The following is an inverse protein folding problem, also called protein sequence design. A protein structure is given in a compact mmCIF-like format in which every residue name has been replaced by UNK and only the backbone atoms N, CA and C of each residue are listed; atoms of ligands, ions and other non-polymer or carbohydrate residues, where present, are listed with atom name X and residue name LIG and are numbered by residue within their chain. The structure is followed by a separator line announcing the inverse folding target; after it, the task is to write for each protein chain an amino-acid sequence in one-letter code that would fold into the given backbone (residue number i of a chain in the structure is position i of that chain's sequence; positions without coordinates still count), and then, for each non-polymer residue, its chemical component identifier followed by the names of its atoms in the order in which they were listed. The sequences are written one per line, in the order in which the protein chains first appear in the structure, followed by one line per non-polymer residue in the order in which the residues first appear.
data_IF_363665900307
#
_entry.id   IF_363665900307
#
_cell.length_a   1.000
_cell.length_b   1.000
_cell.length_c   1.000
_cell.angle_alpha   90.00
_cell.angle_beta   90.00
_cell.angle_gamma   90.00
#
_symmetry.space_group_name_H-M   'P 1'
#
loop_
_entity.id
_entity.type
_entity.pdbx_description
1 polymer ?
#
# COMPACT_ATOMS: atom_id res chain seq x y z
N UNK A 1 5.21 9.88 0.62
CA UNK A 1 6.27 9.15 -0.22
C UNK A 1 7.01 10.21 -0.77
N UNK A 2 8.31 9.50 -1.26
CA UNK A 2 9.40 10.37 -1.31
C UNK A 2 9.50 10.28 -3.10
N UNK A 3 9.79 10.77 -3.99
CA UNK A 3 10.27 10.03 -5.30
C UNK A 3 11.60 10.89 -5.22
N UNK A 4 12.75 10.16 -5.92
CA UNK A 4 14.00 11.04 -6.54
C UNK A 4 13.88 10.78 -8.50
N UNK A 5 14.05 12.21 -9.27
CA UNK A 5 13.77 12.12 -10.13
C UNK A 5 14.72 13.32 -11.08
N UNK A 6 15.89 13.08 -11.85
CA UNK A 6 16.67 13.98 -12.22
C UNK A 6 17.24 14.95 -11.69
N UNK A 7 17.62 14.92 -10.37
CA UNK A 7 18.39 15.48 -9.41
C UNK A 7 17.22 16.37 -8.09
N UNK A 8 16.30 16.06 -8.67
CA UNK A 8 15.60 16.86 -7.28
C UNK A 8 14.76 15.12 -6.78
N UNK A 9 13.99 15.83 -5.47
CA UNK A 9 13.37 14.85 -4.32
C UNK A 9 12.14 15.24 -4.78
N UNK A 10 10.79 14.89 -4.88
CA UNK A 10 9.46 15.62 -4.73
C UNK A 10 9.00 13.82 -3.47
N UNK A 11 8.26 15.14 -2.64
CA UNK A 11 7.80 14.74 -0.99
C UNK A 11 6.36 14.88 -1.36
N UNK A 12 5.44 13.80 -1.46
CA UNK A 12 4.02 13.66 -1.52
C UNK A 12 3.57 13.44 -0.21
N UNK A 13 2.92 14.37 0.39
CA UNK A 13 1.47 13.99 1.09
C UNK A 13 0.39 14.80 1.19
N UNK A 14 -0.66 14.21 2.28
CA UNK A 14 -1.82 14.25 2.19
C UNK A 14 -2.01 15.85 2.70
N UNK A 15 -3.10 16.58 2.11
CA UNK A 15 -3.49 17.66 2.52
C UNK A 15 -4.95 17.37 3.96
N UNK A 16 -4.68 17.43 5.25
CA UNK A 16 -5.78 17.31 6.32
C UNK A 16 -5.76 18.92 7.15
N UNK A 17 -7.43 18.75 7.51
CA UNK A 17 -7.65 20.35 8.08
C UNK A 17 -7.20 20.12 8.84
N UNK A 18 -6.29 20.56 10.32
CA UNK A 18 -6.18 20.61 12.03
C UNK A 18 -7.10 19.96 12.45
N UNK A 19 -8.45 19.71 12.32
CA UNK A 19 -9.29 19.25 12.53
C UNK A 19 -9.84 17.49 13.05
N UNK A 20 -9.49 17.42 11.87
CA UNK A 20 -10.05 15.94 11.10
C UNK A 20 -9.19 15.02 10.67
N UNK A 21 -9.42 13.76 9.82
CA UNK A 21 -8.80 13.03 8.93
C UNK A 21 -9.22 12.69 7.73
N UNK A 22 -10.13 13.59 7.36
CA UNK A 22 -10.69 13.73 5.83
C UNK A 22 -9.87 14.54 4.68
N UNK A 23 -9.62 13.80 3.57
CA UNK A 23 -8.73 14.95 2.33
C UNK A 23 -9.85 16.19 2.23
N UNK A 24 -9.07 17.67 2.11
CA UNK A 24 -9.74 18.26 2.19
C UNK A 24 -9.23 18.93 0.43
N UNK A 25 -8.58 19.16 0.15
CA UNK A 25 -7.82 20.00 -1.15
C UNK A 25 -7.32 18.47 -2.12
N UNK A 26 -6.22 17.39 -1.55
CA UNK A 26 -6.17 16.64 -2.29
C UNK A 26 -4.37 15.94 -1.66
N UNK A 27 -3.72 15.72 -2.56
CA UNK A 27 -2.02 15.23 -2.56
C UNK A 27 -1.35 16.20 -2.41
N UNK A 28 -0.80 17.32 -1.62
CA UNK A 28 0.32 18.07 -2.03
C UNK A 28 1.91 17.19 -2.35
N UNK A 29 2.59 18.19 -3.45
CA UNK A 29 3.66 18.07 -3.39
C UNK A 29 4.56 19.05 -3.28
N UNK A 30 5.97 18.53 -2.69
CA UNK A 30 6.94 19.37 -2.27
C UNK A 30 8.26 19.23 -3.05
N UNK A 31 9.10 19.58 -3.42
CA UNK A 31 10.39 19.22 -4.16
C UNK A 31 11.35 20.27 -3.47
N UNK A 32 12.93 19.42 -3.45
CA UNK A 32 13.84 19.70 -3.25
C UNK A 32 15.06 19.28 -3.65
N UNK A 33 16.23 19.75 -3.24
CA UNK A 33 17.91 19.13 -3.99
C UNK A 33 18.72 18.60 -3.18
N UNK A 34 17.97 18.68 -1.96
CA UNK A 34 18.95 18.68 -0.55
C UNK A 34 18.50 17.71 0.35
N UNK A 35 17.15 17.66 0.45
CA UNK A 35 16.45 17.05 1.42
C UNK A 35 15.84 17.54 3.22
N UNK A 36 16.68 19.05 2.78
CA UNK A 36 16.21 20.01 3.89
C UNK A 36 15.59 21.39 3.55
N UNK A 37 15.68 21.40 2.13
CA UNK A 37 15.21 22.47 2.00
C UNK A 37 14.18 22.47 0.79
N UNK A 38 12.76 22.18 1.51
CA UNK A 38 11.78 22.56 0.65
C UNK A 38 10.80 22.95 0.04
N UNK A 39 10.67 23.49 -1.48
CA UNK A 39 9.38 23.92 -2.02
C UNK A 39 8.17 23.61 -2.26
N UNK A 40 7.31 24.34 -1.90
CA UNK A 40 5.78 23.72 -2.40
C UNK A 40 5.82 24.11 -3.92
N UNK A 41 5.18 22.96 -4.29
CA UNK A 41 4.96 23.11 -5.66
C UNK A 41 3.48 22.94 -5.81
N UNK A 42 2.35 22.86 -5.01
CA UNK A 42 1.23 22.99 -4.66
C UNK A 42 0.76 21.15 -4.52
N UNK A 43 -0.95 21.18 -5.34
CA UNK A 43 -1.61 20.11 -5.18
C UNK A 43 -1.10 19.23 -6.18
N UNK A 44 -0.83 18.28 -6.16
CA UNK A 44 -0.53 17.23 -6.76
C UNK A 44 -1.49 16.42 -7.44
N UNK A 45 -2.73 15.60 -7.15
CA UNK A 45 -3.41 15.26 -7.10
C UNK A 45 -5.05 16.07 -6.55
N UNK A 46 -5.92 16.80 -6.88
CA UNK A 46 -7.34 17.42 -6.17
C UNK A 46 -7.93 16.09 -6.21
N UNK A 47 -8.98 16.33 -5.17
CA UNK A 47 -10.09 15.67 -5.04
C UNK A 47 -11.46 16.18 -5.79
N UNK A 48 -12.11 15.58 -5.97
CA UNK A 48 -13.74 15.47 -7.04
C UNK A 48 -14.26 16.37 -6.53
N UNK A 49 -14.89 17.13 -6.91
CA UNK A 49 -16.43 17.97 -6.47
C UNK A 49 -17.75 17.33 -6.91
N UNK A 50 -17.42 16.28 -7.44
CA UNK A 50 -18.39 15.88 -8.67
C UNK A 50 -18.85 15.01 -6.92
N UNK A 51 -19.95 14.90 -6.98
CA UNK A 51 -21.02 13.86 -5.84
C UNK A 51 -20.62 12.41 -6.42
N UNK A 52 -20.56 11.16 -5.36
CA UNK A 52 -20.22 10.30 -5.81
C UNK A 52 -18.67 9.44 -6.54
N UNK A 53 -17.77 10.79 -6.73
CA UNK A 53 -16.87 9.99 -7.25
C UNK A 53 -15.70 9.76 -6.08
N UNK A 54 -14.97 8.64 -6.26
CA UNK A 54 -14.35 7.88 -5.82
C UNK A 54 -13.55 8.32 -5.15
N UNK A 55 -12.58 9.95 -5.50
CA UNK A 55 -11.62 10.66 -5.08
C UNK A 55 -12.82 12.26 -4.38
N UNK A 56 -13.96 11.95 -3.97
CA UNK A 56 -14.43 13.36 -3.72
C UNK A 56 -14.28 13.93 -2.14
N UNK A 57 -14.34 15.47 -2.55
CA UNK A 57 -14.13 15.87 -1.25
C UNK A 57 -14.86 15.02 0.15
N UNK A 58 -13.67 14.85 1.06
CA UNK A 58 -14.16 14.45 2.43
C UNK A 58 -14.00 12.93 2.32
N UNK A 59 -13.44 12.07 1.33
CA UNK A 59 -12.60 11.08 1.34
C UNK A 59 -11.40 11.17 2.53
N UNK A 60 -10.87 9.78 2.27
CA UNK A 60 -9.18 9.80 3.27
C UNK A 60 -8.56 9.18 2.41
N UNK A 61 -7.32 10.08 1.23
CA UNK A 61 -5.97 9.89 0.60
C UNK A 61 -5.10 9.34 1.46
N UNK A 62 -4.38 8.43 1.65
CA UNK A 62 -3.32 8.54 2.61
C UNK A 62 -2.63 7.80 2.08
N UNK A 63 -1.45 7.48 2.18
CA UNK A 63 0.33 7.01 1.70
C UNK A 63 0.52 7.35 0.72
N UNK A 64 0.31 8.30 0.43
CA UNK A 64 1.03 8.99 -1.29
C UNK A 64 2.27 8.73 -1.38
N UNK A 65 2.34 7.71 -2.85
CA UNK A 65 3.63 7.03 -3.29
C UNK A 65 4.19 7.28 -4.61
N UNK A 66 4.54 7.64 -5.51
CA UNK A 66 5.39 8.12 -6.79
C UNK A 66 6.15 7.37 -7.51
N UNK A 67 6.32 6.31 -8.47
CA UNK A 67 7.17 5.82 -9.14
C UNK A 67 7.33 6.51 -10.85
N UNK A 68 8.44 6.52 -11.09
CA UNK A 68 8.41 7.02 -12.30
C UNK A 68 8.26 5.53 -13.70
N UNK A 69 7.79 5.59 -14.74
CA UNK A 69 7.91 4.10 -15.53
C UNK A 69 8.47 4.83 -16.74
N UNK A 70 9.52 4.27 -16.59
CA UNK A 70 10.54 4.75 -17.97
C UNK A 70 9.66 3.94 -19.33
N UNK A 71 9.53 3.02 -19.98
CA UNK A 71 8.75 2.05 -20.92
C UNK A 71 7.56 3.50 -21.51
N UNK A 72 7.15 4.16 -20.66
CA UNK A 72 5.65 4.99 -20.60
C UNK A 72 5.98 6.57 -20.65
N UNK A 73 7.24 6.76 -19.89
CA UNK A 73 7.19 8.38 -19.58
C UNK A 73 6.79 8.87 -18.53
N UNK A 74 5.98 7.60 -17.63
CA UNK A 74 4.78 8.41 -16.98
C UNK A 74 5.29 8.33 -15.14
N UNK A 75 4.73 9.17 -14.75
CA UNK A 75 5.15 9.25 -12.94
C UNK A 75 3.50 8.41 -12.90
N UNK A 76 3.51 7.66 -12.16
CA UNK A 76 2.33 6.53 -11.28
C UNK A 76 2.53 7.15 -9.98
N UNK A 77 1.33 7.50 -9.59
CA UNK A 77 0.96 7.78 -8.25
C UNK A 77 -0.04 6.96 -7.63
N UNK A 78 0.28 5.98 -6.69
CA UNK A 78 -0.52 4.86 -6.10
C UNK A 78 -0.72 5.40 -4.28
N UNK A 79 -1.93 5.42 -3.97
CA UNK A 79 -2.65 5.84 -2.68
C UNK A 79 -3.55 4.87 -2.09
N UNK A 80 -3.59 4.43 -0.67
CA UNK A 80 -4.67 4.12 0.12
C UNK A 80 -5.72 4.61 -0.15
N UNK A 81 -7.03 4.67 -0.20
CA UNK A 81 -8.47 5.50 -0.43
C UNK A 81 -9.41 4.65 0.50
N UNK A 82 -9.82 5.95 1.14
CA UNK A 82 -10.98 5.34 1.64
C UNK A 82 -11.84 6.35 1.45
N UNK A 83 -13.60 5.48 0.75
CA UNK A 83 -14.50 6.71 0.50
C UNK A 83 -15.42 7.22 1.31
N UNK A 84 -15.85 8.83 1.48
CA UNK A 84 -16.66 9.32 1.81
C UNK A 84 -17.13 8.81 2.66
N UNK A 85 -17.50 9.14 4.11
CA UNK A 85 -18.55 8.60 4.91
C UNK A 85 -18.48 7.01 5.57
N UNK A 86 -17.70 6.60 4.71
CA UNK A 86 -17.64 5.00 4.95
C UNK A 86 -16.50 4.60 5.84
N UNK A 87 -16.03 5.38 6.28
CA UNK A 87 -14.58 4.92 7.47
C UNK A 87 -13.93 4.02 6.56
N UNK A 88 -13.08 2.93 7.56
CA UNK A 88 -11.94 2.03 7.10
C UNK A 88 -12.56 1.22 6.14
N UNK A 89 -13.73 0.99 5.85
CA UNK A 89 -14.10 -0.35 5.33
C UNK A 89 -14.15 -0.58 4.07
N UNK A 90 -14.14 0.55 3.49
CA UNK A 90 -13.81 0.32 1.94
C UNK A 90 -11.81 0.01 1.18
N UNK A 91 -11.34 0.17 2.02
CA UNK A 91 -9.71 -0.38 1.70
C UNK A 91 -9.68 -0.25 0.88
N UNK A 92 -9.29 0.45 -0.42
CA UNK A 92 -9.29 0.82 -1.80
C UNK A 92 -7.25 1.10 -1.89
N UNK A 93 -7.10 0.25 -2.79
CA UNK A 93 -5.77 0.80 -3.64
C UNK A 93 -6.39 2.56 -4.61
N UNK A 94 -5.95 3.63 -4.90
CA UNK A 94 -6.20 4.37 -5.99
C UNK A 94 -5.12 4.59 -6.74
N UNK A 95 -5.22 4.54 -8.30
CA UNK A 95 -4.18 5.20 -9.06
C UNK A 95 -4.12 6.48 -9.78
N UNK A 96 -3.37 6.97 -9.85
CA UNK A 96 -3.32 8.43 -10.99
C UNK A 96 -2.27 8.49 -11.77
N UNK A 97 -2.07 9.37 -12.97
CA UNK A 97 -1.13 9.02 -13.58
C UNK A 97 -0.95 10.87 -13.90
N UNK A 98 0.12 11.34 -14.47
CA UNK A 98 1.19 12.46 -14.91
C UNK A 98 2.39 12.46 -15.71
N UNK A 99 2.37 12.88 -16.68
CA UNK A 99 3.38 13.89 -16.87
C UNK A 99 4.23 14.46 -16.52
N UNK A 100 4.61 15.13 -15.31
CA UNK A 100 5.19 15.47 -14.83
C UNK A 100 5.55 15.25 -13.33
N UNK A 101 6.43 14.91 -12.36
CA UNK A 101 7.34 14.43 -11.24
C UNK A 101 6.04 15.15 -10.11
N UNK A 102 5.76 16.69 -10.55
CA UNK A 102 5.00 16.76 -9.52
C UNK A 102 3.30 17.05 -9.82
N UNK A 103 3.05 16.28 -10.96
CA UNK A 103 1.74 16.80 -11.27
C UNK A 103 1.61 18.25 -12.10
N UNK A 104 -0.08 18.04 -12.79
CA UNK A 104 -1.59 17.76 -11.85
C UNK A 104 -1.38 16.08 -12.25
N UNK A 105 -1.76 15.33 -11.14
CA UNK A 105 -1.88 13.67 -11.69
C UNK A 105 -3.60 14.03 -12.48
N UNK A 106 -3.26 13.15 -12.61
CA UNK A 106 -5.07 12.38 -13.10
C UNK A 106 -5.66 11.00 -12.88
N UNK A 107 -6.71 10.91 -12.00
CA UNK A 107 -7.30 10.22 -11.23
C UNK A 107 -7.96 9.29 -12.20
N UNK A 108 -7.37 7.85 -12.87
CA UNK A 108 -7.43 6.95 -13.29
C UNK A 108 -8.91 5.69 -12.42
N UNK A 109 -8.37 5.51 -11.07
CA UNK A 109 -9.64 4.52 -10.75
C UNK A 109 -9.31 4.46 -8.87
N UNK A 110 -9.97 3.50 -8.47
CA UNK A 110 -9.58 3.11 -7.52
C UNK A 110 -10.49 1.66 -7.05
N UNK A 111 -10.03 0.61 -6.34
CA UNK A 111 -10.64 -0.66 -6.01
C UNK A 111 -9.83 -1.30 -5.24
N UNK A 112 -10.73 -2.90 -4.76
CA UNK A 112 -9.92 -4.03 -3.78
C UNK A 112 -9.22 -4.15 -4.75
N UNK A 113 -7.95 -4.88 -4.25
CA UNK A 113 -6.93 -5.24 -5.08
C UNK A 113 -6.72 -6.90 -5.28
N UNK A 114 -6.20 -7.36 -6.36
CA UNK A 114 -6.57 -8.61 -7.09
C UNK A 114 -7.84 -9.37 -6.74
N UNK A 115 -8.60 -9.09 -7.44
CA UNK A 115 -10.24 -10.06 -7.27
C UNK A 115 -10.11 -11.31 -7.95
N UNK A 116 -10.62 -11.97 -7.39
CA UNK A 116 -10.74 -13.74 -7.77
C UNK A 116 -9.50 -14.17 -7.84
N UNK A 117 -8.43 -13.71 -7.80
CA UNK A 117 -6.39 -14.64 -7.20
C UNK A 117 -6.21 -14.70 -5.96
N UNK A 118 -6.17 -15.61 -5.88
CA UNK A 118 -5.39 -16.39 -4.85
C UNK A 118 -3.61 -15.99 -4.66
N UNK A 119 -3.55 -15.73 -3.52
CA UNK A 119 -1.34 -15.68 -3.15
C UNK A 119 -0.74 -16.77 -3.90
N UNK A 120 0.20 -16.28 -4.29
CA UNK A 120 1.32 -17.79 -5.12
C UNK A 120 1.77 -18.55 -4.28
N UNK A 121 2.02 -18.37 -2.93
CA UNK A 121 2.33 -19.05 -1.69
C UNK A 121 1.36 -20.14 -0.39
N UNK A 122 -0.14 -19.39 -1.50
CA UNK A 122 -1.24 -20.39 -0.43
C UNK A 122 -2.04 -21.78 -1.32
N UNK A 123 -1.25 -22.27 -0.59
CA UNK A 123 -1.27 -24.21 -0.77
C UNK A 123 -2.80 -24.65 -1.29
N UNK A 124 -2.66 -25.16 -2.01
CA UNK A 124 -4.19 -26.05 -2.59
C UNK A 124 -4.45 -26.44 -1.76
N UNK A 125 -4.80 -26.51 -0.33
CA UNK A 125 -5.08 -27.41 0.83
C UNK A 125 -6.03 -26.09 1.51
N UNK A 126 -5.21 -25.01 1.58
CA UNK A 126 -5.47 -24.11 2.61
C UNK A 126 -6.61 -23.36 1.14
N UNK A 127 -6.30 -23.28 -0.15
CA UNK A 127 -7.80 -22.82 -0.87
C UNK A 127 -8.69 -23.47 -0.96
N UNK A 128 -8.63 -24.62 -1.01
CA UNK A 128 -10.12 -25.76 -0.78
C UNK A 128 -11.02 -25.55 0.75
N UNK A 129 -9.90 -24.95 1.96
CA UNK A 129 -10.70 -24.77 2.81
C UNK A 129 -12.03 -24.19 3.13
N UNK A 130 -12.92 -24.50 3.82
CA UNK A 130 -13.93 -23.57 3.71
C UNK A 130 -13.85 -23.18 5.46
N UNK A 131 -14.49 -22.17 5.05
CA UNK A 131 -14.44 -21.26 6.83
C UNK A 131 -16.11 -20.46 7.03
N UNK A 132 -15.99 -20.93 8.08
CA UNK A 132 -17.53 -20.16 8.79
C UNK A 132 -17.10 -18.76 9.44
N UNK A 133 -16.86 -17.52 9.30
CA UNK A 133 -17.05 -16.82 9.67
C UNK A 133 -16.94 -16.36 11.40
N UNK A 134 -18.82 -17.09 11.36
CA UNK A 134 -18.96 -16.96 12.98
C UNK A 134 -18.44 -17.81 13.75
N UNK A 135 -17.77 -19.12 13.21
CA UNK A 135 -17.18 -19.63 14.48
C UNK A 135 -16.19 -18.78 14.41
N UNK A 136 -15.45 -17.66 14.37
CA UNK A 136 -14.07 -16.82 14.30
C UNK A 136 -14.61 -15.38 15.26
N UNK A 137 -15.50 -15.05 15.71
CA UNK A 137 -16.02 -13.94 16.52
C UNK A 137 -14.99 -13.51 17.30
N UNK A 138 -14.51 -14.35 18.21
CA UNK A 138 -13.56 -14.14 19.16
C UNK A 138 -12.31 -13.94 18.74
N UNK A 139 -11.97 -12.39 18.33
CA UNK A 139 -10.73 -12.17 17.54
C UNK A 139 -9.84 -12.64 18.85
N UNK A 140 -8.51 -12.39 18.03
CA UNK A 140 -6.68 -12.37 19.09
C UNK A 140 -7.08 -13.57 19.83
N UNK A 141 -7.59 -14.87 19.64
CA UNK A 141 -7.58 -16.02 20.23
C UNK A 141 -6.43 -16.71 18.95
N UNK A 142 -6.27 -17.97 19.97
CA UNK A 142 -5.55 -18.70 18.60
C UNK A 142 -5.77 -19.62 17.73
N UNK A 143 -6.87 -20.16 18.42
CA UNK A 143 -8.01 -20.35 16.86
C UNK A 143 -8.02 -19.59 15.92
N UNK A 144 -8.33 -18.14 16.44
CA UNK A 144 -8.63 -17.28 14.99
C UNK A 144 -6.92 -16.49 14.44
N UNK A 145 -5.99 -16.65 15.18
CA UNK A 145 -4.77 -16.84 14.72
C UNK A 145 -4.14 -17.25 13.24
N UNK A 146 -4.38 -18.95 14.05
CA UNK A 146 -4.53 -20.14 12.51
C UNK A 146 -5.28 -20.04 11.89
N UNK A 147 -6.44 -19.35 11.45
CA UNK A 147 -7.23 -18.89 10.50
C UNK A 147 -6.87 -18.03 10.02
N UNK A 148 -6.17 -16.92 10.62
CA UNK A 148 -5.70 -16.10 10.00
C UNK A 148 -4.27 -16.66 9.15
N UNK A 149 -3.54 -17.28 9.06
CA UNK A 149 -2.47 -18.05 9.28
C UNK A 149 -2.94 -18.87 7.82
N UNK A 150 -3.79 -19.96 7.70
CA UNK A 150 -4.41 -20.35 6.85
C UNK A 150 -5.16 -19.41 5.80
N UNK A 151 -5.39 -18.10 5.99
CA UNK A 151 -5.78 -17.20 4.84
C UNK A 151 -6.90 -17.12 4.84
N UNK A 152 -8.25 -17.22 5.88
CA UNK A 152 -9.66 -17.32 5.93
C UNK A 152 -10.11 -15.65 5.26
N UNK A 153 -9.37 -14.47 5.77
CA UNK A 153 -9.39 -13.27 5.32
C UNK A 153 -9.21 -13.34 3.55
N UNK A 154 -8.50 -13.82 3.33
CA UNK A 154 -7.82 -13.68 1.66
C UNK A 154 -9.43 -14.28 0.82
N UNK A 155 -9.68 -15.78 1.39
CA UNK A 155 -10.83 -16.14 1.18
C UNK A 155 -12.07 -15.42 1.10
N UNK A 156 -12.61 -15.04 2.06
CA UNK A 156 -13.67 -13.46 2.51
C UNK A 156 -13.57 -12.72 1.20
N UNK A 157 -12.75 -12.26 1.52
CA UNK A 157 -12.62 -10.90 0.11
C UNK A 157 -12.22 -11.22 -1.29
N UNK A 158 -12.29 -12.51 -0.96
CA UNK A 158 -11.59 -13.11 -2.63
C UNK A 158 -12.71 -12.58 -3.76
N UNK A 159 -13.89 -13.03 -3.76
CA UNK A 159 -14.51 -12.37 -4.73
C UNK A 159 -14.51 -10.69 -5.13
N UNK A 160 -14.28 -10.04 -4.61
CA UNK A 160 -14.25 -8.49 -4.46
C UNK A 160 -13.18 -7.73 -4.60
N UNK A 161 -12.18 -8.78 -4.36
CA UNK A 161 -10.73 -8.08 -3.99
C UNK A 161 -10.58 -7.71 -2.58
N UNK A 162 -8.94 -8.12 -2.37
CA UNK A 162 -8.44 -7.94 -1.24
C UNK A 162 -8.30 -6.41 -0.69
N UNK A 163 -7.88 -6.10 0.86
CA UNK A 163 -7.90 -4.71 1.33
C UNK A 163 -6.32 -4.21 0.90
N UNK A 164 -6.58 -2.97 0.98
CA UNK A 164 -5.57 -2.34 0.71
C UNK A 164 -5.40 -1.32 1.50
N UNK A 165 -4.27 -0.80 2.74
CA UNK A 165 -4.30 0.26 3.07
C UNK A 165 -3.02 0.88 3.81
N UNK A 166 -2.16 0.49 4.54
CA UNK A 166 -1.24 1.40 4.55
C UNK A 166 0.38 0.84 3.67
N UNK A 167 0.80 1.27 3.09
CA UNK A 167 1.93 0.97 1.63
C UNK A 167 2.77 1.58 0.89
N UNK A 168 3.36 1.45 0.31
CA UNK A 168 4.62 1.57 -0.37
C UNK A 168 5.01 1.03 -1.73
N UNK A 169 5.50 1.32 -2.47
CA UNK A 169 5.67 1.08 -4.09
C UNK A 169 7.12 0.89 -4.31
N UNK A 170 7.67 -0.08 -5.03
CA UNK A 170 8.70 -0.27 -5.55
C UNK A 170 9.54 -0.80 -6.81
N UNK A 171 10.38 -0.51 -7.60
CA UNK A 171 10.65 -0.74 -9.05
C UNK A 171 12.21 -1.23 -8.44
N UNK A 172 12.22 -2.54 -8.85
CA UNK A 172 12.98 -3.60 -9.24
C UNK A 172 14.16 -3.28 -10.15
N UNK A 173 15.54 -3.77 -10.72
CA UNK A 173 16.24 -3.77 -11.47
C UNK A 173 15.95 -3.82 -12.58
N UNK A 174 15.04 -4.55 -12.31
CA UNK A 174 14.14 -5.13 -13.86
C UNK A 174 13.29 -4.57 -14.68
N UNK A 175 13.13 -3.35 -14.04
CA UNK A 175 11.99 -2.35 -14.22
C UNK A 175 10.48 -3.12 -13.64
N UNK A 176 10.63 -4.19 -13.23
CA UNK A 176 9.21 -4.49 -12.31
C UNK A 176 8.81 -3.86 -11.36
N UNK A 177 7.65 -3.56 -11.28
CA UNK A 177 7.18 -2.45 -9.98
C UNK A 177 5.93 -3.24 -9.25
N UNK A 178 6.07 -2.94 -7.60
CA UNK A 178 5.23 -4.05 -6.95
C UNK A 178 5.05 -2.86 -5.86
N UNK A 179 3.33 -2.97 -5.30
CA UNK A 179 2.89 -3.07 -4.55
C UNK A 179 2.62 -3.46 -3.19
N UNK A 180 3.42 -2.84 -2.09
CA UNK A 180 3.44 -3.90 -0.88
C UNK A 180 2.40 -3.21 -0.08
N UNK A 181 1.45 -3.51 0.63
CA UNK A 181 0.32 -3.25 1.77
C UNK A 181 -0.10 -3.68 2.54
N UNK A 182 -0.63 -3.21 3.46
CA UNK A 182 -1.36 -4.50 5.04
C UNK A 182 -2.87 -4.26 4.29
N UNK A 183 -3.05 -5.63 4.54
CA UNK A 183 -4.52 -6.27 4.05
C UNK A 183 -4.98 -7.19 5.24
N UNK A 184 -6.04 -7.73 5.08
CA UNK A 184 -6.49 -9.03 5.78
C UNK A 184 -6.62 -8.04 7.14
N UNK A 185 -7.36 -7.08 7.85
CA UNK A 185 -7.80 -6.03 8.24
C UNK A 185 -6.39 -5.49 9.09
N UNK A 186 -5.03 -5.03 8.50
CA UNK A 186 -3.79 -4.85 8.91
C UNK A 186 -3.00 -6.25 9.44
N UNK A 187 -3.43 -7.30 9.44
CA UNK A 187 -2.79 -8.17 9.94
C UNK A 187 -1.85 -9.11 9.17
N UNK A 188 -1.89 -8.96 7.57
CA UNK A 188 -0.99 -9.27 6.78
C UNK A 188 -0.06 -8.86 5.63
N UNK A 189 0.80 -8.67 5.55
CA UNK A 189 1.21 -7.60 4.34
C UNK A 189 0.94 -8.68 3.16
N UNK A 190 0.87 -7.67 1.92
CA UNK A 190 0.97 -8.35 0.58
C UNK A 190 1.63 -7.93 -0.20
N UNK A 191 2.51 -8.05 -0.68
CA UNK A 191 3.36 -7.71 -1.95
C UNK A 191 2.87 -8.24 -3.49
N UNK A 192 2.20 -7.36 -4.09
CA UNK A 192 1.62 -7.44 -5.55
C UNK A 192 2.67 -6.94 -6.47
N UNK A 193 2.42 -7.90 -7.75
CA UNK A 193 3.26 -7.01 -8.79
C UNK A 193 2.24 -6.57 -9.47
N UNK A 194 2.70 -5.03 -10.39
CA UNK A 194 2.42 -4.40 -11.37
C UNK A 194 2.47 -4.77 -12.55
N UNK A 195 1.12 -4.47 -13.41
CA UNK A 195 1.23 -4.28 -14.95
C UNK A 195 2.52 -3.49 -15.48
N UNK A 196 3.05 -3.90 -16.74
CA UNK A 196 3.90 -2.90 -17.22
C UNK A 196 4.25 -1.85 -17.26
N UNK A 197 2.45 -1.22 -17.48
CA UNK A 197 2.14 0.03 -17.36
C UNK A 197 2.16 0.76 -16.09
N UNK A 198 2.58 0.31 -15.02
CA UNK A 198 2.28 0.27 -13.74
C UNK A 198 0.84 0.69 -13.32
N UNK A 199 -0.09 0.69 -13.43
CA UNK A 199 -1.78 1.24 -13.41
C UNK A 199 -2.71 0.18 -13.30
N UNK A 200 -2.18 -1.27 -13.19
CA UNK A 200 -2.66 -2.31 -12.73
C UNK A 200 -1.87 -3.58 -11.88
N UNK A 201 -2.84 -4.28 -10.85
CA UNK A 201 -2.39 -5.05 -10.69
C UNK A 201 -1.92 -6.61 -11.57
N UNK A 202 -1.20 -7.49 -11.97
CA UNK A 202 -1.02 -7.80 -12.58
C UNK A 202 -1.89 -9.74 -12.33
N UNK A 203 -2.26 -9.68 -10.68
CA UNK A 203 -3.06 -10.58 -10.38
C UNK A 203 -1.74 -11.62 -9.52
N UNK A 204 -0.82 -11.39 -9.98
CA UNK A 204 0.31 -12.23 -8.66
C UNK A 204 0.92 -11.26 -7.98
N UNK A 205 0.83 -12.01 -6.84
CA UNK A 205 0.74 -11.56 -5.26
C UNK A 205 1.36 -12.74 -3.95
N UNK A 206 1.87 -12.52 -3.08
CA UNK A 206 1.95 -13.26 -2.12
C UNK A 206 1.69 -12.79 -0.71
N UNK A 207 1.64 -13.25 0.01
CA UNK A 207 0.95 -12.92 1.44
C UNK A 207 2.40 -13.44 2.37
N UNK A 208 2.74 -11.95 3.40
CA UNK A 208 3.84 -12.57 4.35
C UNK A 208 3.62 -11.74 6.04
N UNK A 209 4.57 -12.78 6.15
CA UNK A 209 3.65 -12.20 7.91
C UNK A 209 2.36 -12.34 8.33
N UNK A 210 1.71 -13.35 8.16
CA UNK A 210 0.55 -13.29 8.38
C UNK A 210 -0.36 -13.28 10.21
N UNK A 211 -0.98 -12.33 10.49
CA UNK A 211 -1.02 -12.39 11.82
C UNK A 211 0.05 -11.51 12.66
N UNK A 212 0.86 -10.72 12.00
CA UNK A 212 2.05 -10.28 12.22
C UNK A 212 1.72 -8.61 12.52
N UNK A 213 0.79 -8.01 12.61
CA UNK A 213 0.02 -6.63 12.25
C UNK A 213 1.31 -5.50 11.69
N UNK A 214 1.54 -5.74 10.79
CA UNK A 214 2.75 -4.80 10.27
C UNK A 214 1.97 -3.79 9.19
N UNK A 215 2.58 -2.15 9.67
CA UNK A 215 2.21 -1.03 8.72
C UNK A 215 3.21 -0.18 8.08
N UNK A 216 3.34 0.64 8.01
CA UNK A 216 3.93 2.27 7.08
C UNK A 216 5.09 1.09 6.54
N UNK A 217 4.66 -0.11 5.52
CA UNK A 217 6.13 -0.90 4.99
C UNK A 217 7.02 0.37 4.08
N UNK A 218 8.41 0.18 4.21
CA UNK A 218 9.28 0.54 3.52
C UNK A 218 10.33 -0.44 2.73
N UNK A 219 10.19 -0.52 1.76
CA UNK A 219 11.55 -1.59 0.69
C UNK A 219 12.62 -0.92 0.42
N UNK A 220 12.87 -1.58 0.17
CA UNK A 220 14.71 -1.28 -0.41
C UNK A 220 15.46 -2.44 -1.28
N UNK A 221 16.31 -2.36 -1.73
CA UNK A 221 17.40 -3.33 -2.26
C UNK A 221 18.64 -2.88 -1.79
N UNK A 222 19.68 -3.55 -1.49
CA UNK A 222 20.75 -2.88 -1.18
C UNK A 222 22.01 -4.52 -1.20
N UNK A 223 22.89 -4.37 -1.93
CA UNK A 223 23.71 -5.96 -1.88
C UNK A 223 23.07 -7.05 -2.66
N UNK A 224 21.83 -7.20 -3.82
CA UNK A 224 21.32 -8.16 -4.12
C UNK A 224 20.48 -8.11 -2.74
N UNK A 225 19.86 -8.21 -1.95
CA UNK A 225 19.22 -8.78 -0.95
C UNK A 225 18.07 -7.33 -0.54
N UNK A 226 16.95 -8.07 -0.60
CA UNK A 226 15.70 -6.82 -0.52
C UNK A 226 15.52 -6.89 1.33
N UNK A 227 15.16 -5.71 1.10
CA UNK A 227 15.36 -5.05 2.67
C UNK A 227 13.60 -4.17 2.99
N UNK A 228 12.99 -4.39 3.87
CA UNK A 228 11.79 -4.14 4.21
C UNK A 228 11.96 -3.17 6.06
N UNK A 229 11.46 -2.40 6.22
CA UNK A 229 11.17 -1.58 7.65
C UNK A 229 9.39 -1.50 7.40
N UNK A 230 9.08 -1.94 8.53
CA UNK A 230 7.41 -1.94 9.18
C UNK A 230 7.61 -0.94 10.33
N UNK A 231 6.05 -0.69 11.22
CA UNK A 231 5.80 -0.71 12.66
C UNK A 231 4.84 -1.66 12.95
N UNK A 232 4.65 -1.75 14.27
CA UNK A 232 3.32 -2.36 14.76
C UNK A 232 2.35 -1.54 14.47
N UNK A 233 1.17 -2.55 14.46
CA UNK A 233 0.07 -1.60 14.45
C UNK A 233 -0.60 -0.89 15.62
N UNK A 234 -0.11 0.55 16.64
CA UNK A 234 -0.50 0.69 17.46
C UNK A 234 -1.24 2.25 17.10
N UNK A 235 -1.59 2.35 16.27
CA UNK A 235 -2.45 3.84 15.95
C UNK A 235 -1.66 5.07 15.61
N UNK A 236 -1.44 5.89 16.35
CA UNK A 236 -0.18 6.33 16.40
C UNK A 236 0.80 7.03 17.74
N UNK A 237 0.51 5.64 18.97
CA UNK A 237 1.27 4.88 19.74
C UNK A 237 3.10 4.83 19.08
N UNK A 238 4.13 4.76 19.67
CA UNK A 238 5.22 4.77 19.36
C UNK A 238 5.31 3.24 19.92
N UNK A 239 5.82 2.30 18.35
CA UNK A 239 6.14 1.14 18.50
C UNK A 239 8.02 0.70 17.88
N UNK A 240 8.07 -0.11 18.33
CA UNK A 240 9.19 -1.06 17.49
C UNK A 240 9.13 -1.06 16.30
N UNK A 241 10.45 -0.71 15.59
CA UNK A 241 10.90 -0.74 14.26
C UNK A 241 10.81 -2.43 14.06
N UNK A 242 10.21 -2.62 12.74
CA UNK A 242 10.73 -4.20 12.58
C UNK A 242 11.37 -4.74 11.44
N UNK A 243 12.20 -5.51 10.93
CA UNK A 243 13.15 -5.49 10.11
C UNK A 243 13.00 -6.82 9.16
N UNK A 244 12.80 -6.90 8.21
CA UNK A 244 13.01 -8.06 7.41
C UNK A 244 13.85 -8.27 5.90
N UNK A 245 14.34 -9.38 5.57
CA UNK A 245 15.29 -9.70 4.65
C UNK A 245 15.03 -10.54 3.73
N UNK A 246 15.24 -10.61 2.35
CA UNK A 246 14.89 -11.85 1.50
C UNK A 246 15.84 -11.43 0.38
N UNK A 247 16.56 -12.49 -0.42
CA UNK A 247 17.17 -12.96 -1.51
C UNK A 247 16.40 -12.58 -2.64
N UNK A 248 14.43 -12.88 -2.64
CA UNK A 248 14.03 -12.62 -3.69
C UNK A 248 12.90 -11.69 -3.00
N UNK A 249 12.27 -10.68 -4.30
CA UNK A 249 10.90 -10.50 -4.25
C UNK A 249 9.35 -10.88 -3.27
N UNK A 250 9.81 -12.25 -3.87
CA UNK A 250 8.80 -13.31 -3.62
C UNK A 250 8.94 -13.91 -2.25
N UNK A 251 10.07 -13.78 -2.01
CA UNK A 251 10.49 -14.41 0.02
C UNK A 251 11.36 -15.68 -0.53
N UNK A 252 11.57 -16.40 0.45
CA UNK A 252 10.97 -16.10 1.92
C UNK A 252 11.80 -15.38 2.71
N UNK A 253 10.70 -14.27 3.54
CA UNK A 253 11.03 -13.33 3.98
C UNK A 253 11.98 -13.74 5.99
N UNK A 254 12.80 -13.08 5.92
CA UNK A 254 13.44 -13.41 7.64
C UNK A 254 12.94 -12.11 8.17
N UNK A 255 12.74 -12.34 9.35
CA UNK A 255 12.99 -11.34 10.27
C UNK A 255 14.27 -11.02 11.06
N UNK A 256 14.43 -9.93 11.68
CA UNK A 256 15.58 -9.53 12.11
C UNK A 256 15.74 -8.96 13.50
N UNK A 257 16.24 -8.83 14.58
CA UNK A 257 15.92 -7.98 15.44
C UNK A 257 15.98 -6.53 15.05
N UNK A 258 14.99 -5.96 16.15
CA UNK A 258 14.75 -4.43 16.27
C UNK A 258 16.12 -3.64 15.33
N UNK A 259 16.05 -2.82 14.35
CA UNK A 259 16.78 -2.16 13.99
C UNK A 259 17.21 -0.36 14.72
N UNK A 260 16.61 -0.38 15.54
CA UNK A 260 16.48 1.26 16.28
C UNK A 260 17.29 0.21 18.12
N UNK A 261 18.41 0.21 18.31
CA UNK A 261 19.08 0.18 19.55
C UNK A 261 19.69 1.42 20.10
#
# INVERSE_FOLDING_TARGET
GILFHEGKYYWFGEHRPASGFVTEKGINCYSSTDLYNWKSEGIALAVSEEEGHDIEKGCIMERPKVIYNAKTGKFVMWLHLELKGQGYGPARAAVAVSDSPAGPYRFIRSGRVNPGAYPLNMTRKERKMKWNPEEYKEWWTPKWYEAIAKGMFVKRDLKDGQMSRDMTLFVDDDGKAYHIYSSEENLTLHIAELTDDYLQHSGRYIRIFPGGHNEAPALFKKDNMYWMITSGCTGWDPNEARMFSASSIWGPWKQHPNPCR
#
